data_IF_790584486882
#
_entry.id   IF_790584486882
#
_cell.length_a   1.000
_cell.length_b   1.000
_cell.length_c   1.000
_cell.angle_alpha   90.00
_cell.angle_beta   90.00
_cell.angle_gamma   90.00
#
_symmetry.space_group_name_H-M   'P 1'
#
loop_
_entity.id
_entity.type
_entity.pdbx_description
1 polymer ?
#
# COMPACT_ATOMS: atom_id res chain seq x y z
N UNK A 1 -60.42 56.79 17.33
CA UNK A 1 -60.59 55.29 17.85
C UNK A 1 -59.63 55.12 16.73
N UNK A 2 -58.99 53.70 17.83
CA UNK A 2 -57.66 52.92 17.70
C UNK A 2 -58.04 51.66 16.88
N UNK A 3 -56.93 51.11 15.87
CA UNK A 3 -57.43 50.01 15.36
C UNK A 3 -55.70 49.36 15.84
N UNK A 4 -56.02 48.57 15.99
CA UNK A 4 -54.67 47.91 16.57
C UNK A 4 -53.40 47.40 15.92
N UNK A 5 -52.21 47.17 16.18
CA UNK A 5 -51.00 46.91 15.37
C UNK A 5 -51.26 45.13 15.18
N UNK A 6 -51.10 44.91 13.93
CA UNK A 6 -51.26 43.09 14.07
C UNK A 6 -49.75 42.98 14.32
N UNK A 7 -49.36 42.48 15.53
CA UNK A 7 -47.92 41.73 15.45
C UNK A 7 -47.55 40.32 14.63
N UNK A 8 -47.07 40.53 13.13
CA UNK A 8 -46.17 39.60 12.85
C UNK A 8 -45.38 38.76 13.59
N UNK A 9 -45.57 37.82 13.84
CA UNK A 9 -44.84 36.65 14.99
C UNK A 9 -44.14 35.92 13.45
N UNK A 10 -42.71 36.72 13.01
CA UNK A 10 -41.89 35.86 12.25
C UNK A 10 -40.71 35.22 13.44
N UNK A 11 -40.61 34.85 14.42
CA UNK A 11 -39.38 34.19 14.79
C UNK A 11 -39.51 32.27 15.02
N UNK A 12 -39.02 32.23 14.62
CA UNK A 12 -38.45 30.04 14.42
C UNK A 12 -38.22 29.45 13.09
N UNK A 13 -37.38 30.09 12.32
CA UNK A 13 -36.90 29.09 11.20
C UNK A 13 -35.69 29.53 10.85
N UNK A 14 -34.66 30.08 11.18
CA UNK A 14 -33.21 30.88 10.78
C UNK A 14 -32.67 29.55 12.48
N UNK A 15 -33.08 29.88 13.56
CA UNK A 15 -32.60 29.54 14.62
C UNK A 15 -32.25 28.12 15.12
N UNK A 16 -33.13 27.29 14.07
CA UNK A 16 -33.08 25.84 14.09
C UNK A 16 -31.96 25.43 13.45
N UNK A 17 -31.22 25.88 12.06
CA UNK A 17 -30.03 25.86 11.34
C UNK A 17 -28.80 26.17 12.09
N UNK A 18 -28.67 26.56 13.54
CA UNK A 18 -27.20 26.63 14.27
C UNK A 18 -27.16 26.36 15.14
N UNK A 19 -28.24 24.99 15.22
CA UNK A 19 -27.58 24.10 16.59
C UNK A 19 -26.46 22.81 15.57
N UNK A 20 -25.34 23.01 15.96
CA UNK A 20 -24.02 21.36 16.21
C UNK A 20 -25.22 20.74 15.64
N UNK A 21 -24.98 19.40 15.03
CA UNK A 21 -25.51 18.08 14.26
C UNK A 21 -24.25 17.67 15.21
N UNK A 22 -24.91 16.98 16.07
CA UNK A 22 -24.09 16.02 16.27
C UNK A 22 -24.45 14.83 15.62
N UNK A 23 -22.97 14.24 14.92
CA UNK A 23 -23.05 12.91 14.16
C UNK A 23 -23.15 11.88 15.01
N UNK A 24 -24.48 10.89 14.87
CA UNK A 24 -24.29 9.93 15.51
C UNK A 24 -23.91 7.90 14.49
N UNK A 25 -24.13 8.54 13.31
CA UNK A 25 -24.01 7.06 12.33
C UNK A 25 -23.05 8.07 11.18
N UNK A 26 -22.74 6.42 10.54
CA UNK A 26 -21.94 7.06 9.41
C UNK A 26 -23.16 7.60 8.39
N UNK A 27 -24.47 7.09 8.57
CA UNK A 27 -25.29 7.92 7.10
C UNK A 27 -25.47 9.38 7.70
N UNK A 28 -25.31 9.56 9.07
CA UNK A 28 -25.36 11.36 9.32
C UNK A 28 -24.14 12.35 8.75
N UNK A 29 -22.67 11.70 8.50
CA UNK A 29 -21.82 12.17 8.17
C UNK A 29 -21.84 12.79 6.58
N UNK A 30 -22.61 11.51 5.99
CA UNK A 30 -22.95 11.56 4.59
C UNK A 30 -23.82 12.44 3.96
N UNK A 31 -25.02 12.31 5.29
CA UNK A 31 -26.19 13.43 4.94
C UNK A 31 -25.36 14.70 5.32
N UNK A 32 -24.76 15.21 6.24
CA UNK A 32 -24.21 16.61 6.09
C UNK A 32 -23.21 17.03 5.12
N UNK A 33 -22.72 16.03 4.64
CA UNK A 33 -21.52 15.96 3.08
C UNK A 33 -23.08 16.30 2.37
N UNK A 34 -23.73 15.41 2.09
CA UNK A 34 -24.73 15.26 0.74
C UNK A 34 -25.17 17.59 0.87
N UNK A 35 -26.00 17.57 1.92
CA UNK A 35 -26.34 18.97 2.86
C UNK A 35 -25.68 20.15 2.41
N UNK A 36 -24.12 19.57 2.38
CA UNK A 36 -23.34 20.63 1.80
C UNK A 36 -22.89 20.78 0.80
N UNK A 37 -23.24 19.43 0.12
CA UNK A 37 -23.27 19.98 -1.64
C UNK A 37 -24.05 20.44 -2.56
N UNK A 38 -25.36 20.05 -1.85
CA UNK A 38 -26.60 20.35 -2.42
C UNK A 38 -26.97 21.95 -2.45
N UNK A 39 -26.27 22.76 -1.15
CA UNK A 39 -26.45 23.82 -0.84
C UNK A 39 -26.01 24.85 -2.09
N UNK A 40 -24.86 24.21 -2.62
CA UNK A 40 -24.65 24.41 -3.89
C UNK A 40 -24.45 23.81 -5.51
N UNK A 41 -25.65 23.11 -6.16
CA UNK A 41 -25.75 22.32 -6.89
C UNK A 41 -24.68 22.78 -8.26
N UNK A 42 -24.46 24.35 -8.52
CA UNK A 42 -23.89 24.82 -9.53
C UNK A 42 -22.41 25.07 -9.59
N UNK A 43 -21.86 24.38 -8.54
CA UNK A 43 -20.60 24.45 -7.91
C UNK A 43 -19.87 23.01 -8.45
N UNK A 44 -19.03 22.85 -9.15
CA UNK A 44 -18.47 21.43 -10.04
C UNK A 44 -17.63 20.77 -8.61
N UNK A 45 -17.76 19.89 -8.33
CA UNK A 45 -17.23 19.04 -7.23
C UNK A 45 -16.00 18.69 -7.82
N UNK A 46 -15.05 19.43 -7.04
CA UNK A 46 -13.18 18.85 -7.25
C UNK A 46 -12.84 17.78 -6.50
N UNK A 47 -13.07 16.31 -7.54
CA UNK A 47 -12.17 15.06 -6.86
C UNK A 47 -11.44 15.57 -6.80
N UNK A 48 -10.05 14.80 -5.28
CA UNK A 48 -8.80 15.15 -5.39
C UNK A 48 -8.40 14.11 -6.10
N UNK A 49 -7.10 14.44 -7.01
CA UNK A 49 -6.50 13.61 -7.89
C UNK A 49 -5.59 12.71 -6.68
N UNK A 50 -5.61 11.60 -6.96
CA UNK A 50 -4.34 10.40 -5.99
C UNK A 50 -3.34 10.83 -5.97
N UNK A 51 -2.93 10.95 -4.28
CA UNK A 51 -1.50 11.96 -3.94
C UNK A 51 -0.04 11.04 -4.55
N UNK A 52 0.52 11.90 -5.44
CA UNK A 52 1.88 11.58 -5.62
C UNK A 52 2.65 11.32 -4.87
N UNK A 53 3.70 10.01 -5.34
CA UNK A 53 4.30 9.83 -4.38
C UNK A 53 5.78 10.85 -3.85
N UNK A 54 6.26 10.54 -2.27
CA UNK A 54 7.27 11.14 -2.05
C UNK A 54 8.41 11.47 -3.39
N UNK A 55 8.56 12.06 -3.98
CA UNK A 55 10.11 13.11 -4.89
C UNK A 55 11.26 13.10 -4.15
N UNK A 56 12.46 12.86 -4.61
CA UNK A 56 13.43 13.22 -3.98
C UNK A 56 13.87 14.83 -4.72
N UNK A 57 14.55 16.00 -3.52
CA UNK A 57 14.30 17.02 -3.99
C UNK A 57 15.65 16.90 -5.14
N UNK A 58 14.90 17.98 -6.79
CA UNK A 58 15.43 18.17 -7.72
C UNK A 58 16.62 18.78 -7.07
N UNK A 59 18.50 18.22 -7.78
CA UNK A 59 18.91 19.10 -7.64
C UNK A 59 19.26 20.38 -8.62
N UNK A 60 19.66 21.51 -8.51
CA UNK A 60 20.02 22.24 -9.68
C UNK A 60 21.24 22.31 -9.88
N UNK A 61 21.21 22.18 -11.27
CA UNK A 61 22.25 22.36 -12.53
C UNK A 61 23.60 22.78 -11.91
N UNK A 62 23.70 24.27 -11.72
CA UNK A 62 24.47 25.02 -11.46
C UNK A 62 24.62 26.17 -10.26
N UNK A 63 25.37 25.85 -9.29
CA UNK A 63 25.83 26.78 -7.98
C UNK A 63 26.29 27.97 -8.14
N UNK A 64 25.69 29.28 -8.27
CA UNK A 64 26.35 30.53 -8.63
C UNK A 64 26.84 30.95 -7.40
N UNK A 65 27.17 30.09 -6.07
CA UNK A 65 27.55 30.92 -5.34
C UNK A 65 28.91 30.16 -4.82
N UNK A 66 29.59 29.57 -5.82
CA UNK A 66 30.65 28.76 -5.11
C UNK A 66 31.91 29.95 -4.95
N UNK A 67 32.38 29.66 -3.55
CA UNK A 67 33.61 30.05 -3.40
C UNK A 67 34.83 29.81 -3.71
N UNK A 68 35.74 29.97 -4.18
CA UNK A 68 37.25 29.74 -4.86
C UNK A 68 37.61 28.27 -3.87
N UNK A 69 38.16 27.55 -4.41
CA UNK A 69 38.95 26.50 -4.33
C UNK A 69 40.20 26.12 -2.77
N UNK A 70 40.67 27.53 -2.97
CA UNK A 70 41.48 27.82 -1.63
C UNK A 70 41.38 28.78 -0.73
N UNK A 71 39.92 29.23 -1.02
CA UNK A 71 39.46 30.04 0.23
C UNK A 71 39.40 29.15 1.04
N UNK A 72 39.23 30.05 2.33
CA UNK A 72 39.12 29.36 4.22
C UNK A 72 37.55 29.16 4.14
N UNK A 73 37.23 28.59 4.94
CA UNK A 73 35.50 28.19 6.03
C UNK A 73 35.26 29.17 5.99
N UNK A 74 34.27 29.48 5.29
CA UNK A 74 33.43 31.20 5.64
C UNK A 74 32.26 30.89 7.06
N UNK A 75 31.66 31.82 7.79
CA UNK A 75 30.89 31.81 8.67
C UNK A 75 29.54 30.85 8.23
N UNK A 76 29.31 30.57 6.96
CA UNK A 76 27.90 30.09 6.36
C UNK A 76 27.82 28.31 6.01
N UNK A 77 28.93 28.02 5.68
CA UNK A 77 29.64 26.94 5.22
C UNK A 77 29.16 25.50 6.43
N UNK A 78 29.23 25.94 7.51
CA UNK A 78 28.71 24.92 8.46
C UNK A 78 27.09 24.81 8.07
N UNK A 79 26.34 25.84 7.68
CA UNK A 79 24.93 25.41 7.53
C UNK A 79 24.36 24.68 6.14
N UNK A 80 25.52 25.38 5.01
CA UNK A 80 25.57 24.56 4.09
C UNK A 80 25.68 23.48 3.90
N UNK A 81 26.75 22.92 4.35
CA UNK A 81 27.14 21.51 4.79
C UNK A 81 25.99 20.68 5.32
N UNK A 82 25.27 21.41 6.43
CA UNK A 82 24.02 20.68 6.86
C UNK A 82 22.66 20.18 6.11
N UNK A 83 22.65 21.48 5.40
CA UNK A 83 21.39 21.36 4.68
C UNK A 83 21.67 20.65 3.61
N UNK A 84 22.97 20.03 3.21
CA UNK A 84 23.37 19.41 1.83
C UNK A 84 23.23 17.84 2.35
N UNK A 85 23.85 17.47 3.51
CA UNK A 85 23.99 16.47 4.49
C UNK A 85 22.56 15.50 4.54
N UNK A 86 21.77 16.47 5.08
CA UNK A 86 19.92 15.90 5.12
C UNK A 86 19.43 15.94 4.19
N UNK A 87 19.66 16.86 3.08
CA UNK A 87 19.07 16.34 1.62
C UNK A 87 19.64 14.71 0.86
N UNK A 88 20.97 14.82 1.25
CA UNK A 88 21.74 13.58 0.88
C UNK A 88 21.03 12.13 1.50
N UNK A 89 20.91 12.33 3.16
CA UNK A 89 20.40 11.63 3.55
C UNK A 89 18.94 11.00 3.49
N UNK A 90 18.13 11.59 3.11
CA UNK A 90 16.99 11.93 2.69
C UNK A 90 16.76 11.34 1.22
N UNK A 91 17.50 11.32 0.53
CA UNK A 91 18.20 10.88 -1.07
C UNK A 91 18.50 9.03 -0.97
N UNK A 92 19.29 8.96 0.24
CA UNK A 92 19.55 7.88 0.35
C UNK A 92 18.41 6.65 0.75
N UNK A 93 17.76 6.85 2.02
CA UNK A 93 16.82 6.63 2.72
C UNK A 93 15.79 6.40 1.58
N UNK A 94 15.05 7.59 0.66
CA UNK A 94 14.69 7.32 -0.46
C UNK A 94 14.53 5.85 -0.99
N UNK A 95 16.02 5.85 -1.84
CA UNK A 95 16.45 4.99 -2.45
C UNK A 95 16.14 3.76 -1.84
N UNK A 96 16.45 3.73 -0.98
CA UNK A 96 16.73 2.27 -0.31
C UNK A 96 15.49 1.92 0.10
N UNK A 97 14.81 2.63 0.71
CA UNK A 97 12.93 2.32 1.07
C UNK A 97 12.31 1.83 0.00
N UNK A 98 12.48 2.76 -1.61
CA UNK A 98 11.91 2.27 -2.86
C UNK A 98 12.13 0.87 -3.55
N UNK A 99 13.76 0.43 -3.54
CA UNK A 99 14.29 -0.88 -3.66
C UNK A 99 13.54 -2.10 -2.87
N UNK A 100 13.83 -1.52 -1.32
CA UNK A 100 12.96 -2.72 -0.90
C UNK A 100 11.47 -2.67 -1.00
N UNK A 101 11.09 -1.65 -1.12
CA UNK A 101 9.20 -1.90 -1.84
C UNK A 101 9.07 -2.79 -3.16
N UNK A 102 10.18 -2.20 -4.16
CA UNK A 102 9.89 -2.69 -5.67
C UNK A 102 10.54 -4.29 -5.54
N UNK A 103 11.60 -4.66 -4.49
CA UNK A 103 11.65 -5.81 -4.35
C UNK A 103 10.61 -7.00 -3.90
N UNK A 104 10.00 -6.19 -2.78
CA UNK A 104 8.51 -6.79 -2.33
C UNK A 104 7.60 -7.17 -2.93
N UNK A 105 7.59 -6.31 -3.96
CA UNK A 105 6.00 -6.18 -5.13
C UNK A 105 6.63 -7.35 -5.95
N UNK A 106 7.63 -7.38 -6.46
CA UNK A 106 8.38 -8.16 -7.18
C UNK A 106 8.31 -9.65 -7.04
N UNK A 107 8.74 -9.78 -5.56
CA UNK A 107 8.36 -11.09 -5.04
C UNK A 107 6.89 -11.68 -4.90
N UNK A 108 5.76 -10.39 -4.49
CA UNK A 108 4.37 -10.55 -4.25
C UNK A 108 3.61 -11.09 -5.58
N UNK A 109 4.02 -10.41 -6.81
CA UNK A 109 3.44 -10.67 -8.53
C UNK A 109 3.78 -12.13 -8.59
N UNK A 110 5.11 -12.23 -8.54
CA UNK A 110 5.80 -13.24 -8.85
C UNK A 110 5.00 -14.75 -7.95
N UNK A 111 4.69 -14.79 -7.20
CA UNK A 111 4.01 -15.14 -6.09
C UNK A 111 2.81 -15.47 -6.67
N UNK A 112 1.91 -14.11 -7.04
CA UNK A 112 0.77 -14.85 -7.27
C UNK A 112 0.32 -15.31 -8.38
N UNK A 113 1.40 -14.95 -9.73
CA UNK A 113 1.57 -15.98 -11.00
C UNK A 113 1.52 -17.27 -10.82
N UNK A 114 3.02 -17.54 -9.86
CA UNK A 114 3.02 -18.54 -9.95
C UNK A 114 1.88 -19.90 -9.46
N UNK A 115 1.07 -18.77 -8.32
CA UNK A 115 -0.38 -19.42 -7.87
C UNK A 115 -1.58 -19.58 -8.88
N UNK A 116 -1.45 -18.96 -9.93
CA UNK A 116 -2.62 -18.40 -10.73
C UNK A 116 -2.21 -19.37 -11.72
N UNK A 117 -0.67 -19.93 -12.31
CA UNK A 117 -0.47 -21.19 -13.00
C UNK A 117 -0.77 -22.33 -12.53
N UNK A 118 -0.50 -22.41 -10.94
CA UNK A 118 -0.66 -23.85 -10.44
C UNK A 118 -2.34 -24.41 -10.65
N UNK A 119 -2.85 -23.53 -10.44
CA UNK A 119 -4.58 -23.53 -9.99
C UNK A 119 -4.72 -23.52 -11.63
N UNK A 120 -4.09 -22.83 -12.79
CA UNK A 120 -4.35 -23.39 -14.05
C UNK A 120 -4.04 -24.51 -14.87
N UNK A 121 -2.84 -25.28 -14.08
CA UNK A 121 -2.71 -26.70 -14.50
C UNK A 121 -3.32 -27.34 -13.75
N UNK A 122 -3.77 -27.55 -12.40
CA UNK A 122 -4.70 -28.45 -12.04
C UNK A 122 -6.37 -28.38 -12.98
N UNK A 123 -6.91 -27.12 -12.85
CA UNK A 123 -8.12 -27.05 -13.39
C UNK A 123 -8.08 -27.40 -15.10
N UNK A 124 -6.82 -27.25 -15.47
CA UNK A 124 -6.76 -27.94 -16.78
C UNK A 124 -6.63 -29.30 -17.08
N UNK A 125 -5.83 -29.98 -16.16
CA UNK A 125 -5.53 -31.30 -15.84
C UNK A 125 -7.14 -31.93 -15.44
N UNK A 126 -7.93 -31.59 -14.62
CA UNK A 126 -9.52 -31.39 -14.55
C UNK A 126 -10.09 -31.67 -16.13
N UNK A 127 -10.56 -30.24 -16.27
CA UNK A 127 -11.14 -30.09 -17.76
C UNK A 127 -10.74 -31.18 -18.46
N UNK A 128 -9.35 -31.63 -19.04
CA UNK A 128 -9.09 -32.45 -19.70
C UNK A 128 -9.64 -34.17 -19.78
N UNK A 129 -9.18 -34.45 -18.05
CA UNK A 129 -10.20 -35.92 -17.95
C UNK A 129 -12.14 -35.52 -18.18
N UNK A 130 -12.16 -34.42 -17.99
CA UNK A 130 -13.80 -34.50 -18.01
C UNK A 130 -14.07 -34.23 -19.67
N UNK A 131 -13.43 -33.41 -20.29
CA UNK A 131 -13.85 -33.61 -22.04
C UNK A 131 -13.20 -35.08 -22.49
N UNK A 132 -12.26 -35.96 -22.19
CA UNK A 132 -12.20 -36.88 -22.72
C UNK A 132 -13.20 -37.40 -22.16
N UNK A 133 -13.71 -38.00 -20.92
CA UNK A 133 -15.00 -38.76 -20.80
C UNK A 133 -16.11 -38.16 -21.68
N UNK A 134 -16.64 -37.17 -21.65
CA UNK A 134 -17.91 -36.95 -22.09
C UNK A 134 -17.26 -36.94 -23.82
N UNK A 135 -16.37 -37.06 -24.59
CA UNK A 135 -16.13 -37.51 -26.34
C UNK A 135 -16.46 -39.00 -26.07
N UNK A 136 -15.89 -39.75 -25.50
CA UNK A 136 -16.01 -41.20 -24.90
C UNK A 136 -17.58 -41.49 -25.07
N UNK A 137 -18.72 -40.86 -24.13
CA UNK A 137 -20.08 -41.13 -23.71
C UNK A 137 -20.60 -40.42 -25.08
N UNK A 138 -20.19 -39.74 -26.16
CA UNK A 138 -20.45 -39.03 -27.20
C UNK A 138 -20.10 -40.31 -27.85
N UNK A 139 -19.37 -40.94 -28.18
CA UNK A 139 -19.01 -41.60 -29.33
C UNK A 139 -19.65 -43.03 -28.93
N UNK A 140 -19.86 -43.35 -27.57
CA UNK A 140 -20.57 -44.72 -27.27
C UNK A 140 -22.10 -44.58 -27.03
N UNK A 141 -22.56 -43.28 -27.60
CA UNK A 141 -24.50 -43.42 -27.84
C UNK A 141 -24.18 -43.32 -29.09
N UNK A 142 -24.49 -44.54 -29.99
CA UNK A 142 -24.97 -44.98 -30.96
C UNK A 142 -26.89 -44.49 -30.74
N UNK A 143 -27.48 -43.76 -32.36
CA UNK A 143 -28.77 -43.68 -32.44
C UNK A 143 -29.26 -45.45 -32.25
N UNK A 144 -30.14 -45.62 -31.34
CA UNK A 144 -30.92 -46.64 -30.85
C UNK A 144 -31.69 -46.46 -30.00
N UNK A 145 -33.60 -46.08 -29.98
CA UNK A 145 -34.00 -47.08 -29.47
C UNK A 145 -34.03 -47.99 -28.76
N UNK A 146 -34.94 -48.40 -27.55
CA UNK A 146 -34.98 -50.09 -26.67
C UNK A 146 -33.69 -49.55 -25.81
N UNK A 147 -34.17 -49.59 -24.35
CA UNK A 147 -34.25 -50.62 -23.10
C UNK A 147 -33.55 -51.85 -23.12
N UNK A 148 -32.46 -51.21 -22.02
CA UNK A 148 -32.38 -52.20 -20.95
C UNK A 148 -30.89 -51.71 -19.97
N UNK A 149 -31.45 -52.05 -19.00
CA UNK A 149 -30.40 -52.11 -17.59
C UNK A 149 -29.48 -52.41 -17.36
N UNK A 150 -27.98 -52.31 -17.72
CA UNK A 150 -26.92 -53.16 -17.13
C UNK A 150 -25.45 -51.94 -16.48
N UNK A 151 -25.91 -52.15 -14.85
CA UNK A 151 -24.88 -52.13 -14.39
C UNK A 151 -23.70 -51.75 -15.08
N UNK A 152 -22.47 -50.92 -14.77
CA UNK A 152 -21.33 -51.20 -15.59
C UNK A 152 -20.21 -50.28 -14.03
N UNK A 153 -19.92 -51.05 -13.26
CA UNK A 153 -18.98 -50.45 -12.71
C UNK A 153 -17.75 -50.40 -13.45
N UNK A 154 -16.61 -49.07 -13.63
CA UNK A 154 -15.67 -48.36 -13.90
C UNK A 154 -15.07 -48.19 -12.76
N UNK A 155 -14.35 -48.89 -11.94
CA UNK A 155 -13.53 -48.88 -11.07
C UNK A 155 -12.35 -47.74 -11.89
N UNK A 156 -11.82 -46.71 -11.43
CA UNK A 156 -10.38 -46.06 -11.36
C UNK A 156 -9.80 -45.47 -10.13
N UNK A 157 -9.98 -45.88 -9.19
CA UNK A 157 -8.99 -45.35 -8.13
C UNK A 157 -7.80 -45.02 -9.04
N UNK A 158 -7.44 -43.71 -8.51
CA UNK A 158 -6.14 -43.66 -8.47
C UNK A 158 -6.32 -42.52 -7.13
N UNK A 159 -5.67 -42.95 -5.98
CA UNK A 159 -5.36 -41.78 -5.02
C UNK A 159 -4.59 -41.53 -5.27
N UNK A 160 -3.21 -40.34 -5.02
CA UNK A 160 -2.31 -39.83 -4.88
C UNK A 160 -2.73 -38.91 -3.50
N UNK A 161 -2.51 -39.01 -2.35
CA UNK A 161 -2.50 -38.55 -1.61
C UNK A 161 -1.46 -37.10 -1.59
N UNK A 162 -1.91 -36.27 -1.26
CA UNK A 162 -1.40 -34.86 -0.90
C UNK A 162 -1.94 -33.88 0.30
N UNK A 163 -1.55 -34.26 1.25
CA UNK A 163 -1.41 -34.06 2.97
C UNK A 163 -2.34 -32.49 2.83
N UNK A 164 -3.44 -32.73 4.07
CA UNK A 164 -3.83 -31.38 4.50
C UNK A 164 -3.31 -30.76 4.89
N UNK A 165 -2.11 -29.85 4.64
CA UNK A 165 -1.83 -28.14 5.52
C UNK A 165 -2.89 -27.61 6.41
N UNK A 166 -2.72 -28.44 7.76
CA UNK A 166 -2.87 -27.74 8.37
C UNK A 166 -3.36 -26.08 9.11
N UNK A 167 -4.99 -25.83 9.66
CA UNK A 167 -4.83 -24.76 9.42
C UNK A 167 -3.98 -24.00 10.48
N UNK A 168 -3.16 -22.83 10.02
CA UNK A 168 -2.35 -21.90 10.81
C UNK A 168 -2.99 -20.60 11.08
N UNK A 169 -3.63 -20.14 12.29
CA UNK A 169 -4.30 -19.09 12.30
C UNK A 169 -3.16 -17.77 12.19
N UNK A 170 -3.56 -16.68 11.72
CA UNK A 170 -2.43 -15.65 11.76
C UNK A 170 -2.81 -15.10 13.05
N UNK A 171 -1.46 -15.25 13.53
CA UNK A 171 -1.76 -14.31 15.11
C UNK A 171 -1.88 -12.66 14.70
N UNK A 172 -2.89 -12.08 15.26
CA UNK A 172 -3.47 -10.86 15.53
C UNK A 172 -2.00 -10.28 16.03
N UNK A 173 -1.40 -8.92 15.82
CA UNK A 173 -0.24 -8.20 16.71
C UNK A 173 -1.39 -7.12 17.42
N UNK A 174 -1.76 -7.62 18.72
CA UNK A 174 -2.08 -6.69 19.77
C UNK A 174 -0.50 -5.71 20.15
N UNK A 175 -0.73 -5.12 20.44
CA UNK A 175 0.55 -3.65 20.37
C UNK A 175 0.69 -4.42 22.11
N UNK A 176 2.17 -4.22 22.80
CA UNK A 176 2.72 -5.06 24.19
C UNK A 176 3.24 -3.38 24.09
N UNK A 177 2.68 -2.33 24.56
CA UNK A 177 3.56 -1.06 25.69
C UNK A 177 5.42 -1.42 25.76
N UNK A 178 5.90 -0.82 25.24
CA UNK A 178 6.94 -0.51 25.04
C UNK A 178 7.20 0.25 27.28
N UNK A 179 7.59 -0.27 28.19
CA UNK A 179 8.29 0.53 29.21
C UNK A 179 9.52 -0.25 29.89
N UNK A 180 10.56 0.74 28.74
CA UNK A 180 11.96 0.59 29.34
C UNK A 180 12.82 1.72 29.70
N UNK A 181 13.05 1.95 31.11
CA UNK A 181 13.61 2.84 31.67
C UNK A 181 14.92 2.84 31.18
N UNK A 182 15.63 4.24 30.36
CA UNK A 182 16.50 4.41 29.90
C UNK A 182 17.25 4.58 31.11
N UNK A 183 18.66 3.60 31.41
CA UNK A 183 19.89 4.38 32.39
C UNK A 183 20.77 4.10 31.55
N UNK A 184 22.17 5.12 31.64
CA UNK A 184 23.39 5.16 30.73
C UNK A 184 24.02 4.07 31.57
N UNK A 185 25.37 3.43 30.97
CA UNK A 185 26.22 4.19 31.62
C UNK A 185 27.78 4.63 30.37
N UNK A 186 28.42 5.80 31.16
CA UNK A 186 30.10 5.94 30.42
C UNK A 186 31.00 5.24 30.89
N UNK A 187 32.14 5.71 29.70
CA UNK A 187 33.29 5.38 29.70
C UNK A 187 33.47 3.70 29.58
N UNK A 188 34.37 3.57 28.56
CA UNK A 188 35.71 3.09 28.95
C UNK A 188 36.51 3.22 27.41
N UNK A 189 37.64 4.30 27.62
CA UNK A 189 38.99 4.17 26.74
C UNK A 189 39.27 2.92 25.78
N UNK A 190 39.66 2.74 25.03
CA UNK A 190 40.62 2.36 24.50
C UNK A 190 41.36 2.75 23.07
N UNK A 191 42.78 3.07 23.09
CA UNK A 191 43.71 3.66 22.09
C UNK A 191 43.80 2.54 21.09
N UNK A 192 44.03 3.31 19.46
CA UNK A 192 45.06 3.15 19.18
C UNK A 192 44.65 2.13 17.87
N UNK A 193 44.82 2.67 16.75
CA UNK A 193 45.97 2.66 15.88
C UNK A 193 45.92 2.92 14.67
N UNK A 194 47.24 3.90 14.31
CA UNK A 194 47.07 4.55 12.55
C UNK A 194 47.15 3.64 11.60
N UNK A 195 46.71 3.85 10.46
CA UNK A 195 46.97 3.01 9.54
C UNK A 195 47.70 4.21 8.21
N UNK A 196 48.54 3.67 7.99
CA UNK A 196 49.56 4.16 7.45
C UNK A 196 49.47 4.51 5.52
N UNK A 197 49.43 5.59 5.49
CA UNK A 197 49.14 6.13 3.82
C UNK A 197 50.33 5.32 2.83
N UNK A 198 50.16 4.38 1.68
CA UNK A 198 51.12 3.50 0.90
C UNK A 198 50.49 4.76 -0.63
N UNK A 199 51.57 5.35 -0.52
CA UNK A 199 51.65 6.58 -1.80
C UNK A 199 52.50 5.48 -2.89
N UNK A 200 51.47 5.20 -3.74
CA UNK A 200 52.19 4.54 -5.29
C UNK A 200 52.32 5.95 -6.88
N UNK A 201 53.83 5.47 -6.38
CA UNK A 201 54.42 6.56 -7.35
C UNK A 201 54.34 6.00 -8.73
N UNK A 202 53.62 6.31 -10.25
CA UNK A 202 53.58 5.84 -10.84
C UNK A 202 55.08 6.40 -12.12
N UNK A 203 56.00 6.09 -12.34
CA UNK A 203 56.72 6.14 -13.57
C UNK A 203 56.83 6.66 -14.97
N UNK A 204 57.38 7.85 -14.81
CA UNK A 204 57.15 8.25 -16.41
C UNK A 204 57.84 7.44 -17.61
#
# INVERSE_FOLDING_TARGET
>A
MSTPKEKSKKKGQDDEKDKPIVVKNAADLQRLKIEKLMKNPDKPVVIPDRPKGKNTPHVPEFVRNVMGSSAGAGSGEFHVYRHLRRKEYARQKFIQEKAEKETAEEEYHRKIEENKRKAEEETAKKRAKRLKKKKGKKFKKPKSEQKSESDSDDDSENDEEDKPDKASDPPTPTPKDETAPTTTPEDKMSSGSSDSVEKTEIME
#
